data_IF_114316776317
#
_entry.id   IF_114316776317
#
_cell.length_a   1.000
_cell.length_b   1.000
_cell.length_c   1.000
_cell.angle_alpha   90.00
_cell.angle_beta   90.00
_cell.angle_gamma   90.00
#
_symmetry.space_group_name_H-M   'P 1'
#
loop_
_entity.id
_entity.type
_entity.pdbx_description
1 polymer ?
#
# COMPACT_ATOMS: atom_id res chain seq x y z
N UNK A 1 6.17 -10.05 23.76
CA UNK A 1 4.51 -9.60 24.35
C UNK A 1 3.49 -9.53 23.13
N UNK A 2 2.83 -10.68 23.19
CA UNK A 2 1.71 -10.57 21.74
C UNK A 2 1.08 -9.15 21.94
N UNK A 3 0.81 -8.84 20.44
CA UNK A 3 0.18 -7.23 20.27
C UNK A 3 -1.26 -6.87 20.94
N UNK A 4 -1.83 -6.22 21.18
CA UNK A 4 -3.26 -6.35 21.85
C UNK A 4 -4.57 -6.73 20.54
N UNK A 5 -4.92 -7.52 20.78
CA UNK A 5 -5.92 -7.65 19.55
C UNK A 5 -7.04 -6.71 20.03
N UNK A 6 -7.13 -5.63 19.28
CA UNK A 6 -8.27 -4.91 18.80
C UNK A 6 -9.76 -5.37 18.86
N UNK A 7 -10.43 -5.19 20.44
CA UNK A 7 -11.63 -5.83 20.89
C UNK A 7 -12.72 -4.99 20.23
N UNK A 8 -12.77 -4.33 19.37
CA UNK A 8 -13.96 -3.48 18.37
C UNK A 8 -13.39 -3.66 16.87
N UNK A 9 -13.34 -4.41 16.31
CA UNK A 9 -13.18 -5.09 14.83
C UNK A 9 -14.27 -6.64 14.73
N UNK A 10 -15.34 -5.70 13.66
CA UNK A 10 -16.40 -6.78 13.55
C UNK A 10 -15.84 -7.87 13.56
N UNK A 11 -15.66 -9.25 14.32
CA UNK A 11 -15.50 -10.47 13.62
C UNK A 11 -16.52 -11.00 12.90
N UNK A 12 -16.01 -10.80 11.62
CA UNK A 12 -16.82 -11.55 10.84
C UNK A 12 -16.74 -13.34 10.61
N UNK A 13 -17.52 -13.67 11.01
CA UNK A 13 -17.19 -15.54 11.76
C UNK A 13 -16.79 -16.44 10.94
N UNK A 14 -17.15 -16.05 9.09
CA UNK A 14 -16.83 -16.82 7.85
C UNK A 14 -15.97 -16.27 7.37
N UNK A 15 -14.89 -15.40 7.90
CA UNK A 15 -13.24 -15.18 7.09
C UNK A 15 -12.79 -15.84 8.41
N UNK A 16 -11.94 -16.57 8.11
CA UNK A 16 -10.21 -17.13 8.51
C UNK A 16 -9.55 -16.13 9.39
N UNK A 17 -9.61 -16.30 10.26
CA UNK A 17 -8.17 -15.46 11.47
C UNK A 17 -6.85 -15.67 11.47
N UNK A 18 -6.44 -14.97 9.90
CA UNK A 18 -5.33 -14.65 10.05
C UNK A 18 -4.25 -13.90 10.09
N UNK A 19 -3.28 -14.36 10.51
CA UNK A 19 -2.44 -14.32 11.51
C UNK A 19 -1.87 -12.39 11.09
N UNK A 20 -2.09 -11.47 11.61
CA UNK A 20 -1.46 -10.41 11.17
C UNK A 20 -0.09 -10.22 10.77
N UNK A 21 0.72 -9.67 9.91
CA UNK A 21 1.67 -9.89 9.12
C UNK A 21 3.01 -9.45 10.44
N UNK A 22 4.02 -9.50 10.17
CA UNK A 22 4.95 -9.60 11.42
C UNK A 22 5.77 -7.98 10.64
N UNK A 23 5.13 -6.84 10.74
CA UNK A 23 5.80 -5.40 10.28
C UNK A 23 6.91 -5.36 11.38
N UNK A 24 7.93 -5.24 10.98
CA UNK A 24 9.28 -4.57 11.49
C UNK A 24 8.64 -3.16 11.65
N UNK A 25 9.28 -2.77 13.61
CA UNK A 25 9.01 -1.47 13.98
C UNK A 25 9.78 -0.47 13.15
N UNK A 26 8.66 0.48 12.41
CA UNK A 26 9.35 2.10 12.31
C UNK A 26 8.66 2.77 12.66
N UNK A 27 9.67 4.65 12.73
CA UNK A 27 8.46 5.31 13.78
C UNK A 27 7.53 5.66 13.08
N UNK A 28 6.66 6.78 13.89
CA UNK A 28 5.88 7.37 12.88
C UNK A 28 6.41 8.22 12.30
N UNK A 29 5.65 8.36 11.03
CA UNK A 29 5.99 8.99 9.71
C UNK A 29 7.62 9.03 9.06
N UNK A 30 7.96 7.91 9.33
CA UNK A 30 9.45 7.45 9.00
C UNK A 30 9.21 6.24 7.53
N UNK A 31 9.77 5.88 6.72
CA UNK A 31 9.96 5.03 5.71
C UNK A 31 11.17 4.07 5.82
N UNK A 32 10.81 2.72 5.88
CA UNK A 32 12.31 2.38 6.15
C UNK A 32 12.35 1.37 4.37
N UNK A 33 13.60 0.92 4.36
CA UNK A 33 13.63 -0.04 2.95
C UNK A 33 15.26 -0.69 3.03
N UNK A 34 14.74 -1.99 3.47
CA UNK A 34 15.78 -2.95 3.57
C UNK A 34 16.35 -2.51 5.15
N UNK A 35 16.01 -2.50 6.18
CA UNK A 35 16.69 -1.75 7.47
C UNK A 35 17.27 -0.52 7.27
N UNK A 36 17.08 0.63 6.36
CA UNK A 36 17.89 1.99 5.98
C UNK A 36 16.25 2.48 6.40
N UNK A 37 16.36 4.29 7.46
CA UNK A 37 15.12 4.58 7.73
C UNK A 37 15.37 5.90 6.99
N UNK A 38 14.26 6.73 6.36
CA UNK A 38 14.46 7.62 5.31
C UNK A 38 12.93 9.01 5.98
N UNK A 39 13.08 9.83 6.11
CA UNK A 39 11.98 11.18 6.76
C UNK A 39 11.73 11.58 5.27
N UNK A 40 11.92 10.74 4.02
CA UNK A 40 10.68 11.23 3.17
C UNK A 40 10.26 10.57 2.00
N UNK A 41 9.42 10.13 1.57
CA UNK A 41 9.08 9.40 0.54
C UNK A 41 9.87 9.33 -0.80
N UNK A 42 10.38 10.33 -0.91
CA UNK A 42 10.97 10.70 -2.59
C UNK A 42 12.33 9.71 -2.17
N UNK A 43 13.32 9.85 -1.04
CA UNK A 43 14.99 9.21 -0.31
C UNK A 43 14.55 8.11 -0.65
N UNK A 44 13.12 7.57 -0.04
CA UNK A 44 12.76 5.85 0.21
C UNK A 44 12.25 5.07 -1.10
N UNK A 45 11.53 6.05 -2.14
CA UNK A 45 11.36 5.39 -3.62
C UNK A 45 12.87 5.24 -4.38
N UNK A 46 13.81 5.93 -3.94
CA UNK A 46 15.08 5.99 -5.04
C UNK A 46 15.91 4.78 -4.07
N UNK A 47 15.70 4.43 -2.88
CA UNK A 47 16.28 3.48 -2.89
C UNK A 47 16.02 1.99 -2.75
N UNK A 48 14.80 1.72 -3.29
CA UNK A 48 14.36 0.65 -4.12
C UNK A 48 14.86 -0.16 -4.76
N UNK A 49 14.70 -1.60 -4.66
CA UNK A 49 15.60 -2.45 -5.49
C UNK A 49 14.37 -3.92 -5.60
N UNK A 50 14.98 -4.63 -6.58
CA UNK A 50 14.08 -5.32 -6.85
C UNK A 50 14.36 -6.76 -5.42
N UNK A 51 13.21 -7.19 -5.11
CA UNK A 51 13.22 -7.80 -4.03
C UNK A 51 13.05 -7.28 -2.36
N UNK A 52 13.09 -6.10 -2.48
CA UNK A 52 13.03 -4.79 -1.53
C UNK A 52 11.64 -5.04 -0.48
N UNK A 53 11.87 -4.42 0.98
CA UNK A 53 11.25 -4.59 2.38
C UNK A 53 10.88 -3.37 2.24
N UNK A 54 10.01 -2.73 1.76
CA UNK A 54 9.48 -1.15 2.05
C UNK A 54 8.67 -1.30 3.65
N UNK A 55 8.61 -0.51 4.66
CA UNK A 55 7.86 -0.60 5.89
C UNK A 55 7.78 0.67 5.98
N UNK A 56 6.05 1.46 6.26
CA UNK A 56 5.66 2.70 6.62
C UNK A 56 5.24 2.99 7.79
N UNK A 57 5.74 3.57 8.31
CA UNK A 57 5.63 3.90 9.92
C UNK A 57 4.41 4.81 9.95
N UNK A 58 3.17 4.88 11.18
CA UNK A 58 2.06 5.37 11.20
C UNK A 58 1.76 6.75 11.18
N UNK A 59 0.89 6.69 10.40
CA UNK A 59 0.74 8.57 9.72
C UNK A 59 0.41 8.70 8.55
N UNK A 60 -0.11 10.03 8.36
CA UNK A 60 -0.81 10.43 7.07
C UNK A 60 0.25 11.09 6.22
N UNK A 61 0.05 10.70 5.08
CA UNK A 61 1.00 10.59 3.84
C UNK A 61 0.58 11.27 2.67
N UNK A 62 1.01 12.08 2.28
CA UNK A 62 0.42 13.18 0.96
C UNK A 62 1.83 12.91 0.02
N UNK A 63 2.26 12.12 -0.05
CA UNK A 63 3.29 11.90 -1.36
C UNK A 63 3.19 10.07 -1.67
N UNK A 64 3.32 9.64 -3.00
CA UNK A 64 2.54 8.38 -3.19
C UNK A 64 3.97 7.96 -3.78
N UNK A 65 3.53 6.69 -4.24
CA UNK A 65 5.13 6.06 -4.39
C UNK A 65 4.89 4.89 -6.21
N UNK A 66 5.63 5.15 -6.85
CA UNK A 66 6.28 4.94 -8.03
C UNK A 66 6.89 3.70 -7.96
N UNK A 67 6.36 2.15 -7.87
CA UNK A 67 7.26 1.23 -7.71
C UNK A 67 7.97 0.68 -8.83
N UNK A 68 8.96 0.39 -9.65
CA UNK A 68 9.27 0.26 -10.89
C UNK A 68 10.48 -1.43 -10.90
N UNK A 69 10.30 -1.23 -9.71
CA UNK A 69 11.41 -3.07 -9.14
C UNK A 69 10.35 -3.99 -8.90
N UNK A 70 10.47 -5.02 -9.86
CA UNK A 70 9.99 -6.25 -9.26
C UNK A 70 10.30 -7.05 -8.14
N UNK A 71 9.14 -7.78 -7.29
CA UNK A 71 9.44 -8.32 -6.51
C UNK A 71 9.11 -7.65 -4.70
N UNK A 72 9.00 -6.40 -4.80
CA UNK A 72 8.68 -5.35 -3.67
C UNK A 72 7.60 -5.56 -3.17
N UNK A 73 7.93 -5.82 -1.84
CA UNK A 73 6.75 -5.86 -1.07
C UNK A 73 6.48 -4.10 0.04
N UNK A 74 5.52 -3.45 0.18
CA UNK A 74 4.95 -2.67 0.44
C UNK A 74 4.00 -3.13 1.87
N UNK A 75 4.54 -2.43 3.21
CA UNK A 75 3.92 -2.49 4.32
C UNK A 75 3.81 -1.33 5.07
N UNK A 76 2.26 -1.01 5.19
CA UNK A 76 2.22 -0.37 6.50
C UNK A 76 2.37 -0.40 7.59
N UNK A 77 2.51 0.36 8.81
CA UNK A 77 2.32 -0.17 10.37
C UNK A 77 0.39 0.39 10.35
N UNK A 78 -0.01 -0.14 11.69
CA UNK A 78 -0.88 0.46 11.52
C UNK A 78 -1.12 2.14 11.77
N UNK A 79 -2.58 2.52 11.31
CA UNK A 79 -2.68 4.17 11.23
C UNK A 79 -1.66 4.67 9.80
N UNK A 80 -1.12 3.92 9.17
CA UNK A 80 -0.62 4.41 7.92
C UNK A 80 -1.81 4.90 6.97
N UNK A 81 -1.66 6.00 6.60
CA UNK A 81 -2.77 6.18 5.40
C UNK A 81 -2.58 6.98 4.41
N UNK A 82 -2.58 6.75 3.33
CA UNK A 82 -2.66 7.93 2.22
C UNK A 82 -3.77 8.90 1.82
N UNK A 83 -4.13 10.02 1.80
CA UNK A 83 -4.47 10.97 1.90
C UNK A 83 -4.79 12.43 0.92
N UNK A 84 -5.54 11.65 -0.63
CA UNK A 84 -5.99 13.04 -1.57
C UNK A 84 -4.75 12.95 -2.13
N UNK A 85 -3.93 12.03 -2.36
CA UNK A 85 -2.72 12.00 -2.84
C UNK A 85 -3.06 11.29 -4.21
N UNK A 86 -2.44 11.51 -5.54
CA UNK A 86 -1.68 11.37 -7.16
C UNK A 86 -0.43 11.50 -7.46
N UNK A 87 0.17 10.62 -7.92
CA UNK A 87 1.26 10.99 -8.56
C UNK A 87 1.12 10.78 -10.16
N UNK A 88 1.82 11.29 -11.12
CA UNK A 88 1.88 11.28 -12.46
C UNK A 88 0.41 11.69 -12.87
N UNK A 89 -0.46 12.43 -12.29
CA UNK A 89 -1.88 12.23 -12.85
C UNK A 89 -2.94 10.97 -12.50
N UNK A 90 -2.03 9.91 -12.57
CA UNK A 90 -3.09 8.87 -12.34
C UNK A 90 -3.62 8.53 -10.66
N UNK A 91 -2.53 7.81 -9.85
CA UNK A 91 -2.72 7.08 -8.60
C UNK A 91 -2.08 6.98 -7.69
N UNK A 92 -2.39 6.92 -5.80
CA UNK A 92 -1.14 6.72 -4.76
C UNK A 92 -0.30 5.83 -5.50
N UNK A 93 -0.81 4.54 -5.60
CA UNK A 93 -0.04 4.08 -5.76
C UNK A 93 0.29 3.44 -7.42
N UNK A 94 1.55 3.51 -8.04
CA UNK A 94 1.75 3.69 -9.86
C UNK A 94 3.04 2.47 -9.56
N UNK A 95 2.35 1.06 -9.87
CA UNK A 95 2.85 -0.17 -10.04
C UNK A 95 3.12 -0.88 -10.96
N UNK A 96 4.54 -0.56 -11.61
CA UNK A 96 5.12 -0.75 -12.84
C UNK A 96 5.52 -2.30 -12.67
N UNK A 97 6.35 -2.23 -11.73
CA UNK A 97 6.96 -3.81 -10.98
C UNK A 97 6.42 -4.79 -11.12
N UNK A 98 6.63 -6.33 -11.51
CA UNK A 98 6.28 -7.10 -11.39
C UNK A 98 5.90 -8.02 -9.79
N UNK A 99 5.39 -8.85 -9.64
CA UNK A 99 4.99 -9.29 -8.43
C UNK A 99 4.85 -8.72 -6.78
N UNK A 100 4.43 -7.59 -7.25
CA UNK A 100 4.53 -6.53 -5.88
C UNK A 100 3.53 -6.57 -5.26
N UNK A 101 3.98 -6.52 -4.03
CA UNK A 101 2.78 -6.86 -2.78
C UNK A 101 2.28 -5.42 -2.32
N UNK A 102 1.29 -4.91 -1.69
CA UNK A 102 1.04 -3.88 -0.62
C UNK A 102 0.12 -4.18 0.24
N UNK A 103 0.45 -4.04 1.29
CA UNK A 103 -0.43 -4.37 2.73
C UNK A 103 -0.72 -3.33 3.68
N UNK A 104 -1.60 -3.41 4.39
CA UNK A 104 -1.69 -2.86 5.95
C UNK A 104 -2.24 -1.44 5.79
N UNK A 105 -2.44 -0.60 4.44
CA UNK A 105 -2.47 0.54 4.24
C UNK A 105 -3.87 1.18 4.40
N UNK A 106 -4.55 2.28 4.56
CA UNK A 106 -5.39 3.08 4.41
C UNK A 106 -5.20 3.73 2.83
N UNK A 107 -6.08 3.85 2.08
CA UNK A 107 -6.27 4.47 0.65
C UNK A 107 -7.33 5.73 0.68
N UNK A 108 -7.35 7.27 0.57
CA UNK A 108 -8.71 7.53 0.46
C UNK A 108 -8.04 9.26 -0.21
N UNK A 109 -9.63 9.63 -0.88
CA UNK A 109 -9.20 10.97 -1.14
C UNK A 109 -8.72 11.38 -2.75
N UNK A 110 -8.48 9.71 -3.78
CA UNK A 110 -7.44 10.04 -5.05
C UNK A 110 -8.84 10.74 -5.97
N UNK A 111 -8.27 12.00 -6.00
CA UNK A 111 -9.16 12.11 -7.79
C UNK A 111 -8.24 13.24 -8.98
N UNK A 112 -8.52 13.04 -9.94
CA UNK A 112 -7.38 13.46 -10.90
C UNK A 112 -8.55 14.16 -12.03
N UNK A 113 -7.92 15.00 -12.72
CA UNK A 113 -8.56 15.32 -14.06
C UNK A 113 -9.10 14.71 -14.64
N UNK A 114 -8.54 13.45 -15.25
CA UNK A 114 -8.86 12.47 -16.00
C UNK A 114 -10.54 11.76 -15.26
N UNK A 115 -10.84 11.54 -14.09
CA UNK A 115 -11.79 11.06 -13.23
C UNK A 115 -11.63 9.67 -13.34
N UNK A 116 -10.29 9.57 -13.16
CA UNK A 116 -10.02 8.16 -12.93
C UNK A 116 -8.74 7.86 -11.77
N UNK A 117 -8.84 8.84 -10.99
CA UNK A 117 -7.86 8.65 -9.86
C UNK A 117 -8.13 7.53 -8.88
N UNK A 118 -6.65 6.18 -8.51
CA UNK A 118 -7.11 5.36 -8.23
C UNK A 118 -6.07 5.25 -6.77
N UNK A 119 -6.42 4.46 -5.67
CA UNK A 119 -5.31 4.27 -4.79
C UNK A 119 -4.28 3.53 -5.27
N UNK A 120 -4.73 2.54 -6.11
CA UNK A 120 -3.78 1.57 -6.73
C UNK A 120 -4.00 1.51 -8.16
N UNK A 121 -2.87 1.46 -8.75
CA UNK A 121 -2.81 1.45 -10.02
C UNK A 121 -1.71 0.29 -10.98
N UNK A 122 -2.27 -0.49 -11.06
CA UNK A 122 -1.56 -1.79 -11.61
C UNK A 122 -1.23 -1.73 -13.29
N UNK A 123 0.19 -1.69 -13.52
CA UNK A 123 0.87 -1.43 -14.94
C UNK A 123 1.66 -2.71 -15.00
N UNK A 124 2.18 -3.61 -14.20
CA UNK A 124 3.07 -4.35 -13.79
C UNK A 124 2.29 -5.86 -13.54
N UNK A 125 2.83 -6.79 -13.62
CA UNK A 125 2.43 -8.23 -13.66
C UNK A 125 1.79 -8.60 -12.08
N UNK A 126 1.22 -9.47 -12.08
CA UNK A 126 0.85 -9.83 -10.64
C UNK A 126 1.08 -9.24 -9.42
N UNK A 127 -0.19 -8.41 -9.04
CA UNK A 127 -0.71 -7.46 -7.97
C UNK A 127 -0.93 -8.27 -6.72
N UNK A 128 -0.34 -8.36 -5.51
CA UNK A 128 -1.38 -8.66 -4.67
C UNK A 128 -1.46 -7.73 -3.64
N UNK A 129 -3.03 -7.08 -3.07
CA UNK A 129 -3.17 -6.03 -2.52
C UNK A 129 -3.64 -6.94 -0.90
N UNK A 130 -3.11 -6.87 0.22
CA UNK A 130 -3.87 -7.41 1.68
C UNK A 130 -4.04 -6.36 2.23
N UNK A 131 -5.41 -6.99 3.13
CA UNK A 131 -5.26 -5.75 4.53
C UNK A 131 -5.38 -4.04 4.06
N UNK A 132 -5.88 -3.54 2.70
CA UNK A 132 -5.67 -3.04 2.40
C UNK A 132 -7.66 -1.90 2.47
N UNK A 133 -7.23 -0.57 3.38
CA UNK A 133 -9.00 -0.04 3.24
C UNK A 133 -8.85 1.08 2.17
N UNK A 134 -9.56 1.18 1.02
CA UNK A 134 -9.72 1.72 0.17
C UNK A 134 -11.29 2.63 0.61
N UNK A 135 -11.18 4.14 0.18
CA UNK A 135 -12.12 4.64 0.35
C UNK A 135 -12.22 6.40 0.01
N UNK A 136 -13.33 6.90 -0.83
CA UNK A 136 -13.62 8.59 -1.02
C UNK A 136 -12.53 8.55 -2.21
N UNK A 137 -12.22 7.81 -3.20
CA UNK A 137 -11.61 7.74 -4.15
C UNK A 137 -12.35 7.93 -5.60
N UNK A 138 -11.74 8.52 -6.32
CA UNK A 138 -12.57 8.21 -7.79
C UNK A 138 -12.97 6.71 -8.11
N UNK A 139 -11.11 5.68 -7.82
CA UNK A 139 -11.48 4.60 -8.11
C UNK A 139 -10.40 4.21 -7.09
N UNK A 140 -10.74 2.76 -6.26
CA UNK A 140 -9.96 1.96 -5.53
C UNK A 140 -8.53 1.58 -6.14
N UNK A 141 -8.90 0.46 -6.95
CA UNK A 141 -8.14 -0.06 -7.98
C UNK A 141 -8.06 0.15 -9.57
N UNK A 142 -7.14 0.50 -10.16
CA UNK A 142 -7.31 0.28 -11.89
C UNK A 142 -6.39 -0.48 -12.20
N UNK A 143 -6.49 -1.33 -13.13
CA UNK A 143 -5.22 -1.93 -14.05
C UNK A 143 -5.57 -1.85 -15.65
N UNK A 144 -3.60 -2.35 -15.93
CA UNK A 144 -3.82 -2.42 -17.23
C UNK A 144 -3.86 -3.24 -17.92
N UNK A 145 -4.27 -3.13 -19.30
CA UNK A 145 -4.22 -4.96 -20.29
C UNK A 145 -3.15 -5.59 -19.81
N UNK A 146 -3.13 -6.68 -19.54
CA UNK A 146 -2.24 -7.73 -19.98
C UNK A 146 -1.29 -7.64 -18.72
N UNK A 147 -1.91 -6.95 -17.59
CA UNK A 147 -1.09 -6.54 -15.95
C UNK A 147 -1.43 -7.98 -15.36
N UNK A 148 -1.85 -9.49 -15.78
CA UNK A 148 -1.94 -10.30 -15.23
C UNK A 148 -2.87 -10.54 -14.01
N UNK A 149 -2.19 -11.54 -12.78
CA UNK A 149 -3.33 -11.43 -11.97
C UNK A 149 -3.34 -10.11 -11.30
N UNK A 150 -4.71 -10.36 -10.63
CA UNK A 150 -4.80 -9.38 -9.34
C UNK A 150 -5.37 -9.97 -7.87
N UNK A 151 -4.80 -10.13 -6.88
CA UNK A 151 -4.95 -10.59 -5.88
C UNK A 151 -5.34 -9.69 -4.89
N UNK A 152 -6.63 -9.86 -4.29
CA UNK A 152 -7.10 -8.92 -3.33
C UNK A 152 -7.83 -9.59 -2.18
N UNK A 153 -7.03 -9.33 -0.70
CA UNK A 153 -7.89 -10.27 0.39
C UNK A 153 -7.83 -9.18 1.60
N UNK A 154 -8.74 -9.87 2.38
CA UNK A 154 -8.69 -9.10 3.79
C UNK A 154 -9.21 -7.82 3.44
N UNK A 155 -9.29 -6.83 2.46
CA UNK A 155 -9.49 -5.51 2.13
C UNK A 155 -11.07 -4.81 1.94
N UNK A 156 -11.05 -3.91 2.25
CA UNK A 156 -12.29 -3.37 2.64
C UNK A 156 -12.56 -1.51 1.34
N UNK A 157 -13.15 -1.92 0.88
CA UNK A 157 -13.70 -1.14 -0.29
C UNK A 157 -15.21 -0.22 -0.07
#
# INVERSE_FOLDING_TARGET
MTPPTDPDTPVNPDLPDVPDPDVPDVADGMIMVDGTVYKDMASAQAAIQPGSLVVIGAGTYKQGLHITQDNVTVQGSEGTHFSGVAIQGKATFVVDGDAVTIEGIECSGVSVPDQNGACVRQQGKDLTLSRVYFHDSEQGILSSSGSGKLTIEYSLF
#
